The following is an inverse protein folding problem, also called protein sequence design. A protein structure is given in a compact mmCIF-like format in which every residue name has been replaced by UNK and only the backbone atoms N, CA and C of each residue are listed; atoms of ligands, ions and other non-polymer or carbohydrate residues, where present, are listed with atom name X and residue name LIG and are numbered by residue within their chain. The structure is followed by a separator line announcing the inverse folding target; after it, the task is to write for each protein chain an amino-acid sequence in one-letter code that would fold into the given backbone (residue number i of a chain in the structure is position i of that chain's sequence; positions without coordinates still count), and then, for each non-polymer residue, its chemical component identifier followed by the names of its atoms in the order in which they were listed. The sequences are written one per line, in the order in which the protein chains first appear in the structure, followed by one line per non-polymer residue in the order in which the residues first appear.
data_IF_157936280451
#
_entry.id   IF_157936280451
#
_cell.length_a   1.000
_cell.length_b   1.000
_cell.length_c   1.000
_cell.angle_alpha   90.00
_cell.angle_beta   90.00
_cell.angle_gamma   90.00
#
_symmetry.space_group_name_H-M   'P 1'
#
loop_
_entity.id
_entity.type
_entity.pdbx_description
1 polymer ?
#
# COMPACT_ATOMS: atom_id res chain seq x y z
N UNK A 1 21.71 -2.81 64.78
CA UNK A 1 21.11 -1.02 64.01
C UNK A 1 21.52 -1.57 62.22
N UNK A 2 20.76 -1.79 61.36
CA UNK A 2 20.68 -2.28 60.24
C UNK A 2 20.90 -0.82 59.28
N UNK A 3 22.01 -1.17 57.89
CA UNK A 3 21.74 -0.20 56.81
C UNK A 3 22.42 -1.15 55.53
N UNK A 4 21.57 -1.47 54.71
CA UNK A 4 21.75 -1.94 53.47
C UNK A 4 22.77 -1.99 52.28
N UNK A 5 22.92 -3.02 51.65
CA UNK A 5 24.03 -2.60 50.33
C UNK A 5 23.46 -2.26 49.53
N UNK A 6 24.31 -1.25 48.41
CA UNK A 6 23.89 -0.78 47.55
C UNK A 6 22.75 -1.89 46.30
N UNK A 7 21.89 -0.75 45.92
CA UNK A 7 20.40 -1.40 45.47
C UNK A 7 21.20 -1.55 44.22
N UNK A 8 20.72 -2.32 43.24
CA UNK A 8 21.26 -2.83 41.46
C UNK A 8 20.76 -1.75 40.56
N UNK A 9 21.53 -0.67 39.87
CA UNK A 9 20.84 0.40 39.01
C UNK A 9 19.52 -0.72 38.04
N UNK A 10 18.80 -0.58 37.64
CA UNK A 10 18.07 -1.73 36.92
C UNK A 10 17.46 -0.31 35.41
N UNK A 11 18.43 -0.39 34.77
CA UNK A 11 18.31 -0.08 33.49
C UNK A 11 17.69 -0.96 32.44
N UNK A 12 16.56 -1.36 32.71
CA UNK A 12 15.72 -2.40 32.17
C UNK A 12 14.54 -2.13 31.60
N UNK A 13 14.31 -0.85 31.56
CA UNK A 13 13.12 -0.20 30.51
C UNK A 13 12.91 0.60 30.16
N UNK A 14 13.19 0.08 28.27
CA UNK A 14 12.58 0.54 27.76
C UNK A 14 13.21 0.13 26.38
N UNK A 15 11.91 -0.25 25.46
CA UNK A 15 12.45 -0.19 23.85
C UNK A 15 12.35 -2.12 23.67
N UNK A 16 10.78 -2.77 24.16
CA UNK A 16 10.69 -4.12 23.25
C UNK A 16 8.96 -3.47 22.80
N UNK A 17 8.60 -2.98 22.75
CA UNK A 17 7.49 -2.43 21.68
C UNK A 17 7.62 -3.58 20.91
N UNK A 18 7.51 -4.98 21.55
CA UNK A 18 6.97 -6.04 20.23
C UNK A 18 5.72 -5.66 19.60
N UNK A 19 6.12 -4.71 18.28
CA UNK A 19 4.79 -4.94 17.08
C UNK A 19 4.64 -6.21 17.05
N UNK A 20 4.14 -7.36 17.55
CA UNK A 20 3.32 -8.17 16.89
C UNK A 20 1.52 -7.66 16.65
N UNK A 21 2.06 -7.16 15.48
CA UNK A 21 0.86 -7.23 14.06
C UNK A 21 0.35 -8.52 13.82
N UNK A 22 -0.68 -9.44 14.86
CA UNK A 22 -1.33 -10.08 14.76
C UNK A 22 -2.21 -9.42 13.69
N UNK A 23 -3.59 -10.27 12.85
CA UNK A 23 -4.73 -9.23 12.81
C UNK A 23 -5.66 -9.14 13.21
N UNK A 24 -5.56 -8.62 14.21
CA UNK A 24 -6.45 -8.34 15.03
C UNK A 24 -6.99 -7.36 15.55
N UNK A 25 -6.86 -6.15 14.62
CA UNK A 25 -7.68 -4.86 14.02
C UNK A 25 -8.85 -5.25 13.42
N UNK A 26 -8.94 -6.32 12.92
CA UNK A 26 -10.04 -6.63 11.98
C UNK A 26 -11.57 -6.63 12.87
N UNK A 27 -11.54 -6.75 14.23
CA UNK A 27 -12.59 -6.72 15.41
C UNK A 27 -13.22 -5.89 15.46
N UNK A 28 -13.01 -4.23 15.46
CA UNK A 28 -13.48 -3.12 15.64
C UNK A 28 -13.63 -2.01 14.61
N UNK A 29 -12.82 -2.59 13.43
CA UNK A 29 -13.08 -1.11 12.18
C UNK A 29 -13.72 -1.18 11.32
N UNK A 30 -14.58 -2.62 11.30
CA UNK A 30 -15.65 -2.48 9.92
C UNK A 30 -14.67 -2.95 8.65
N UNK A 31 -15.20 -3.47 7.63
CA UNK A 31 -14.38 -3.46 6.43
C UNK A 31 -13.59 -2.21 5.79
N UNK A 32 -14.47 -0.67 6.04
CA UNK A 32 -13.80 0.19 5.77
C UNK A 32 -12.10 0.42 6.36
N UNK A 33 -12.01 -0.01 7.11
CA UNK A 33 -10.35 -0.52 7.68
C UNK A 33 -9.41 -0.89 7.44
N UNK A 34 -10.17 -2.04 7.25
CA UNK A 34 -9.48 -3.61 6.47
C UNK A 34 -8.75 -3.02 5.46
N UNK A 35 -10.01 -2.27 4.18
CA UNK A 35 -8.99 -1.86 2.98
C UNK A 35 -8.28 -0.58 3.09
N UNK A 36 -8.14 0.66 4.17
CA UNK A 36 -7.90 1.31 4.11
C UNK A 36 -6.27 1.24 4.90
N UNK A 37 -6.29 0.30 5.63
CA UNK A 37 -4.71 -0.61 5.88
C UNK A 37 -4.17 -1.00 5.63
N UNK A 38 -4.88 -1.90 4.41
CA UNK A 38 -4.53 -3.08 3.57
C UNK A 38 -3.49 -1.75 2.54
N UNK A 39 -4.39 -0.89 1.94
CA UNK A 39 -4.06 0.15 0.98
C UNK A 39 -2.69 1.24 1.57
N UNK A 40 -2.64 1.54 2.79
CA UNK A 40 -1.62 2.12 3.89
C UNK A 40 0.04 1.17 3.59
N UNK A 41 -0.20 -0.37 3.79
CA UNK A 41 0.36 -0.82 3.68
C UNK A 41 1.29 -1.43 2.63
N UNK A 42 0.59 -1.09 1.85
CA UNK A 42 1.31 -0.99 0.51
C UNK A 42 2.60 -0.10 0.11
N UNK A 43 2.79 1.17 1.12
CA UNK A 43 3.54 2.18 0.85
C UNK A 43 3.90 2.32 2.48
N UNK A 44 5.44 1.98 2.35
CA UNK A 44 6.37 2.31 3.45
C UNK A 44 7.55 2.63 3.38
N UNK A 45 8.43 2.99 4.06
CA UNK A 45 9.81 4.01 3.87
C UNK A 45 10.71 2.87 4.22
N UNK A 46 11.57 2.94 3.73
CA UNK A 46 12.90 1.61 3.61
C UNK A 46 13.73 2.25 2.55
N UNK A 47 15.33 1.90 2.97
CA UNK A 47 16.02 1.63 1.94
C UNK A 47 16.92 0.27 2.56
N UNK A 48 17.39 -0.71 1.13
CA UNK A 48 17.89 -1.54 1.38
C UNK A 48 18.62 -1.91 0.13
N UNK A 49 19.28 -2.96 0.24
CA UNK A 49 20.75 -3.32 -1.73
C UNK A 49 20.19 -4.47 -1.97
N UNK A 50 20.00 -4.61 -3.07
CA UNK A 50 19.54 -6.05 -3.98
C UNK A 50 20.88 -6.93 -3.29
N UNK A 51 20.76 -8.07 -2.99
CA UNK A 51 21.76 -9.02 -2.75
C UNK A 51 22.00 -10.04 -3.60
N UNK A 52 20.80 -10.58 -4.17
CA UNK A 52 20.60 -11.52 -5.32
C UNK A 52 19.19 -11.14 -6.05
N UNK A 53 19.35 -11.71 -6.98
CA UNK A 53 17.95 -12.06 -7.70
C UNK A 53 18.18 -13.91 -8.67
N UNK A 54 16.95 -14.13 -8.53
CA UNK A 54 16.74 -15.55 -8.34
C UNK A 54 15.31 -15.62 -9.00
N UNK A 55 15.04 -16.32 -9.69
CA UNK A 55 13.65 -16.82 -10.47
C UNK A 55 12.67 -16.06 -10.14
N UNK A 56 12.64 -14.75 -10.32
CA UNK A 56 11.84 -13.79 -11.05
C UNK A 56 11.49 -12.76 -9.48
N UNK A 57 12.78 -12.91 -8.19
CA UNK A 57 12.64 -12.11 -6.90
C UNK A 57 13.88 -11.82 -6.84
N UNK A 58 13.45 -10.69 -6.00
CA UNK A 58 14.83 -10.11 -5.36
C UNK A 58 14.84 -10.47 -4.09
N UNK A 59 16.43 -10.50 -3.82
CA UNK A 59 16.10 -11.01 -1.90
C UNK A 59 17.08 -9.58 -1.63
N UNK A 60 16.88 -9.09 -0.44
CA UNK A 60 17.23 -7.66 0.10
C UNK A 60 17.42 -7.75 1.32
N UNK A 61 18.89 -7.05 1.57
CA UNK A 61 19.86 -6.86 2.84
C UNK A 61 18.98 -6.26 3.92
N UNK A 62 18.55 -6.78 4.70
CA UNK A 62 18.02 -6.22 6.02
C UNK A 62 18.69 -5.50 6.59
N UNK A 63 19.01 -3.97 6.86
CA UNK A 63 19.05 -3.43 7.86
C UNK A 63 18.26 -3.20 8.85
N UNK A 64 18.99 -3.94 10.07
CA UNK A 64 18.21 -4.25 11.43
C UNK A 64 17.19 -3.23 11.70
N UNK A 65 17.20 -1.84 11.51
CA UNK A 65 16.62 -0.88 11.87
C UNK A 65 15.39 -0.34 11.31
N UNK A 66 15.05 -1.10 9.88
CA UNK A 66 13.95 -0.50 8.96
C UNK A 66 13.11 -2.02 9.03
N UNK A 67 11.65 -1.04 9.58
CA UNK A 67 10.09 -2.08 9.63
C UNK A 67 9.84 -1.93 8.11
N UNK A 68 10.45 -3.07 7.39
CA UNK A 68 9.83 -3.90 6.28
C UNK A 68 8.49 -4.27 6.77
N UNK A 69 7.10 -4.45 5.70
CA UNK A 69 6.00 -5.39 5.85
C UNK A 69 5.94 -6.04 4.42
N UNK A 70 5.69 -7.23 4.55
CA UNK A 70 5.19 -8.04 3.72
C UNK A 70 3.58 -7.29 2.87
N UNK A 71 3.67 -7.42 1.61
CA UNK A 71 2.88 -6.73 0.77
C UNK A 71 3.03 -5.15 0.81
N UNK A 72 3.86 -4.76 1.14
CA UNK A 72 4.56 -3.56 0.59
C UNK A 72 5.47 -3.47 -0.91
N UNK A 73 5.20 -2.20 -1.28
CA UNK A 73 6.06 -2.17 -2.50
C UNK A 73 7.54 -1.39 -2.88
N UNK A 74 7.65 -2.28 -3.43
CA UNK A 74 9.29 -1.93 -3.62
C UNK A 74 9.82 -1.51 -5.04
N UNK A 75 10.00 -0.42 -4.75
CA UNK A 75 11.19 0.30 -6.29
C UNK A 75 12.66 -0.37 -6.16
N UNK A 76 13.02 -0.68 -7.15
CA UNK A 76 14.04 -1.61 -7.42
C UNK A 76 15.01 -0.10 -8.45
N UNK A 77 16.02 0.11 -7.67
CA UNK A 77 16.84 1.02 -8.66
C UNK A 77 18.14 0.55 -9.03
N UNK A 78 19.09 1.18 -10.46
CA UNK A 78 20.26 0.69 -10.79
C UNK A 78 21.58 2.08 -9.77
N UNK A 79 22.35 2.07 -10.02
CA UNK A 79 23.33 3.02 -9.15
C UNK A 79 23.00 4.44 -9.55
N UNK A 80 22.64 4.83 -10.87
CA UNK A 80 22.07 6.05 -11.25
C UNK A 80 20.65 6.62 -10.78
N UNK A 81 19.99 5.54 -9.71
CA UNK A 81 18.81 6.31 -9.04
C UNK A 81 17.52 5.79 -10.29
N UNK A 82 17.79 5.40 -11.87
CA UNK A 82 16.76 4.76 -12.29
C UNK A 82 16.33 3.81 -12.17
N UNK A 83 15.11 3.54 -12.37
CA UNK A 83 13.87 2.58 -11.81
C UNK A 83 13.78 1.60 -13.24
N UNK A 84 14.26 0.11 -12.57
CA UNK A 84 14.99 -0.84 -13.09
C UNK A 84 13.72 -2.13 -12.82
N UNK A 85 12.75 -1.80 -11.91
CA UNK A 85 11.46 -3.11 -11.70
C UNK A 85 10.83 -2.33 -10.40
N UNK A 86 9.64 -2.83 -10.34
CA UNK A 86 8.84 -3.01 -9.42
C UNK A 86 8.17 -3.89 -8.64
N UNK A 87 8.80 -4.15 -7.30
CA UNK A 87 8.43 -5.45 -6.76
C UNK A 87 7.54 -5.63 -5.74
N UNK A 88 7.09 -6.66 -5.12
CA UNK A 88 6.43 -6.44 -3.53
C UNK A 88 6.49 -7.31 -2.55
N UNK A 89 6.90 -6.79 -1.75
CA UNK A 89 7.71 -7.79 -0.64
C UNK A 89 6.55 -8.89 -0.31
N UNK A 90 6.99 -10.20 -0.63
CA UNK A 90 6.22 -11.55 0.15
C UNK A 90 6.83 -12.13 1.19
N UNK A 91 8.16 -11.90 1.82
CA UNK A 91 8.65 -12.24 3.13
C UNK A 91 9.37 -11.65 3.49
N UNK A 92 9.50 -11.60 4.90
CA UNK A 92 10.19 -10.75 5.82
C UNK A 92 10.85 -11.60 6.56
N UNK A 93 11.97 -11.84 6.86
CA UNK A 93 12.83 -12.74 7.63
C UNK A 93 13.74 -11.73 8.62
N UNK A 94 14.50 -12.41 9.99
CA UNK A 94 14.97 -11.60 10.65
C UNK A 94 16.19 -11.12 10.04
N UNK A 95 17.14 -11.67 8.60
CA UNK A 95 18.27 -11.45 8.09
C UNK A 95 17.98 -11.23 6.25
N UNK A 96 16.90 -11.39 6.09
CA UNK A 96 16.41 -10.86 4.41
C UNK A 96 15.27 -10.91 3.81
N UNK A 97 15.05 -10.08 3.17
CA UNK A 97 13.60 -9.94 2.64
C UNK A 97 13.18 -10.45 1.60
N UNK A 98 12.52 -10.66 0.54
CA UNK A 98 12.47 -11.43 -0.34
C UNK A 98 11.09 -10.16 -0.96
N UNK A 99 11.10 -9.80 -2.05
CA UNK A 99 10.01 -9.18 -3.21
C UNK A 99 10.43 -10.18 -4.50
N UNK A 100 9.17 -10.29 -4.65
CA UNK A 100 8.46 -10.78 -6.00
C UNK A 100 8.38 -9.70 -7.24
N UNK A 101 9.22 -9.65 -8.32
CA UNK A 101 9.10 -8.82 -8.90
C UNK A 101 7.68 -8.42 -9.93
N UNK A 102 7.38 -7.64 -9.92
CA UNK A 102 6.13 -7.59 -10.90
C UNK A 102 5.86 -6.59 -12.18
N UNK A 103 7.13 -5.71 -11.86
CA UNK A 103 7.58 -5.24 -13.86
C UNK A 103 8.81 -4.75 -13.64
N UNK A 104 9.44 -5.56 -14.74
CA UNK A 104 11.04 -5.38 -14.96
C UNK A 104 11.10 -4.45 -16.07
N UNK A 105 11.74 -3.73 -15.41
CA UNK A 105 12.04 -2.39 -16.92
C UNK A 105 13.44 -2.20 -17.40
N UNK A 106 14.20 -2.86 -16.97
CA UNK A 106 15.87 -2.73 -16.93
C UNK A 106 16.60 -4.11 -16.12
N UNK A 107 17.46 -4.43 -16.57
CA UNK A 107 18.80 -5.47 -15.92
C UNK A 107 18.85 -5.09 -14.14
N UNK A 108 18.93 -6.27 -13.08
CA UNK A 108 19.05 -5.74 -11.62
C UNK A 108 20.39 -6.48 -12.01
N UNK A 109 21.66 -5.24 -11.20
CA UNK A 109 22.66 -5.39 -11.01
C UNK A 109 22.49 -6.36 -9.57
N UNK A 110 23.12 -7.11 -8.84
CA UNK A 110 22.93 -7.56 -7.43
C UNK A 110 24.47 -6.45 -6.71
N UNK A 111 24.29 -6.49 -5.65
CA UNK A 111 25.57 -5.21 -5.02
C UNK A 111 25.23 -3.90 -5.48
N UNK A 112 24.79 -3.90 -6.69
CA UNK A 112 24.87 -2.23 -6.82
C UNK A 112 23.30 -1.61 -6.91
N UNK A 113 22.64 -2.70 -7.46
CA UNK A 113 21.12 -1.98 -7.31
C UNK A 113 20.13 -1.65 -5.82
N UNK A 114 19.88 -0.81 -5.89
CA UNK A 114 19.26 -0.53 -4.21
C UNK A 114 18.09 -1.12 -4.22
N UNK A 115 17.05 -0.91 -3.02
CA UNK A 115 15.50 -1.36 -3.29
C UNK A 115 15.25 -0.25 -2.27
N UNK A 116 13.89 0.44 -2.62
CA UNK A 116 13.54 1.16 -1.94
C UNK A 116 11.84 1.35 -1.88
N UNK A 117 11.60 1.73 -0.36
CA UNK A 117 10.19 1.52 -0.22
C UNK A 117 9.98 3.15 -0.93
N UNK A 118 8.32 3.51 -0.89
CA UNK A 118 7.97 4.50 -1.51
C UNK A 118 8.52 6.02 -0.35
N UNK A 119 8.48 6.79 -0.88
CA UNK A 119 8.73 8.17 -0.46
C UNK A 119 7.11 9.01 0.30
N UNK A 120 7.23 9.06 1.46
CA UNK A 120 5.94 9.56 2.18
C UNK A 120 5.57 11.25 2.33
N UNK A 121 4.84 12.09 2.28
CA UNK A 121 3.48 11.37 2.00
C UNK A 121 3.10 10.55 0.83
N UNK A 122 2.72 9.28 0.47
CA UNK A 122 2.63 8.88 -1.23
C UNK A 122 1.57 9.75 -1.57
N UNK A 123 0.82 10.47 -2.71
CA UNK A 123 -0.23 11.33 -3.31
C UNK A 123 -0.89 10.22 -3.80
N UNK A 124 -2.10 9.94 -3.65
CA UNK A 124 -2.88 8.94 -4.59
C UNK A 124 -4.00 9.52 -4.99
N UNK A 125 -4.15 8.73 -6.59
CA UNK A 125 -5.42 9.45 -7.21
C UNK A 125 -6.72 8.33 -7.19
N UNK A 126 -7.52 7.75 -5.71
CA UNK A 126 -8.50 7.39 -5.44
C UNK A 126 -10.20 7.69 -6.51
N UNK A 127 -9.90 6.15 -7.22
CA UNK A 127 -11.51 6.35 -7.88
C UNK A 127 -12.04 5.59 -7.40
N UNK A 128 -13.12 5.82 -6.97
CA UNK A 128 -14.00 4.79 -6.43
C UNK A 128 -15.11 4.57 -7.99
N UNK A 129 -16.06 3.24 -7.33
CA UNK A 129 -16.85 2.93 -8.65
C UNK A 129 -18.02 3.83 -7.95
N UNK A 130 -19.04 3.74 -8.82
CA UNK A 130 -20.92 4.35 -8.42
C UNK A 130 -21.06 3.71 -7.25
N UNK A 131 -21.46 4.07 -6.08
CA UNK A 131 -22.50 3.56 -4.99
C UNK A 131 -23.65 3.97 -5.71
N UNK A 132 -24.55 2.15 -5.51
CA UNK A 132 -25.63 2.21 -5.79
C UNK A 132 -26.37 1.87 -5.12
N UNK A 133 -26.43 2.54 -3.51
CA UNK A 133 -27.05 2.19 -2.24
C UNK A 133 -26.16 3.06 -0.71
N UNK A 134 -26.66 3.69 0.02
CA UNK A 134 -26.32 4.17 1.02
C UNK A 134 -25.28 3.79 1.86
N UNK A 135 -25.53 2.41 1.81
CA UNK A 135 -24.12 1.64 2.79
C UNK A 135 -22.92 1.66 1.58
N UNK A 136 -22.63 1.37 0.44
CA UNK A 136 -21.77 1.28 -0.19
C UNK A 136 -20.86 2.48 -0.52
N UNK A 137 -21.74 4.00 -0.92
CA UNK A 137 -21.43 5.05 -0.45
C UNK A 137 -20.65 5.73 0.65
N UNK A 138 -21.14 5.34 2.29
CA UNK A 138 -20.84 5.28 3.59
C UNK A 138 -19.34 4.64 4.10
N UNK A 139 -19.25 3.60 3.07
CA UNK A 139 -18.34 2.49 2.97
C UNK A 139 -17.41 2.90 2.44
N UNK A 140 -17.48 3.80 1.39
CA UNK A 140 -16.38 4.40 0.07
C UNK A 140 -15.43 5.57 1.11
N UNK A 141 -17.19 6.58 1.24
CA UNK A 141 -16.69 7.69 2.34
C UNK A 141 -15.42 7.37 2.88
N UNK A 142 -15.84 6.22 4.17
CA UNK A 142 -15.25 5.83 5.48
C UNK A 142 -13.95 5.37 4.63
N UNK A 143 -13.64 4.24 3.80
CA UNK A 143 -12.45 4.42 3.40
C UNK A 143 -11.36 5.58 2.80
N UNK A 144 -11.89 6.70 2.08
CA UNK A 144 -11.41 7.86 1.68
C UNK A 144 -10.84 8.52 3.14
N UNK A 145 -11.89 8.94 4.19
CA UNK A 145 -11.87 9.30 5.81
C UNK A 145 -10.50 9.00 6.40
N UNK A 146 -10.44 7.52 6.06
CA UNK A 146 -9.48 6.86 6.94
C UNK A 146 -8.32 6.80 6.42
N UNK A 147 -8.28 6.48 4.92
CA UNK A 147 -6.86 7.03 4.77
C UNK A 147 -6.16 8.49 4.83
N UNK A 148 -7.01 9.25 5.02
CA UNK A 148 -6.87 10.72 4.80
C UNK A 148 -6.11 11.01 6.12
N UNK A 149 -6.76 10.60 7.39
CA UNK A 149 -6.38 10.29 8.43
C UNK A 149 -4.59 9.46 9.02
N UNK A 150 -4.52 8.46 8.34
CA UNK A 150 -3.35 7.76 7.99
C UNK A 150 -2.12 9.08 8.17
N UNK A 151 -2.28 9.65 7.66
CA UNK A 151 -1.37 11.11 7.84
C UNK A 151 0.11 10.56 7.10
N UNK A 152 0.05 9.12 6.46
CA UNK A 152 1.09 8.93 5.33
C UNK A 152 0.80 8.93 4.22
N UNK A 153 -0.43 9.06 3.92
CA UNK A 153 -0.81 9.02 2.26
C UNK A 153 -1.76 10.50 2.04
N UNK A 154 -1.44 11.03 0.94
CA UNK A 154 -2.46 12.40 0.32
C UNK A 154 -3.35 11.68 -0.68
N UNK A 155 -4.54 12.40 -0.48
CA UNK A 155 -5.17 12.10 -1.68
C UNK A 155 -5.66 13.04 -2.54
N UNK A 156 -5.34 12.88 -3.96
CA UNK A 156 -6.17 13.83 -4.80
C UNK A 156 -7.55 14.29 -4.59
N UNK A 157 -8.37 15.39 -4.92
CA UNK A 157 -9.50 16.20 -4.85
C UNK A 157 -10.20 14.95 -5.22
N UNK A 158 -11.65 14.58 -4.50
CA UNK A 158 -12.09 13.57 -5.30
C UNK A 158 -13.03 14.16 -6.75
N UNK A 159 -13.46 15.53 -6.19
CA UNK A 159 -13.93 15.87 -7.99
C UNK A 159 -13.27 15.70 -9.39
N UNK A 160 -12.00 15.03 -9.44
CA UNK A 160 -10.96 14.97 -10.35
C UNK A 160 -11.41 13.61 -10.62
N UNK A 161 -12.08 12.74 -9.82
CA UNK A 161 -12.06 11.00 -9.75
C UNK A 161 -13.96 11.17 -10.59
N UNK A 162 -14.49 12.08 -9.58
CA UNK A 162 -15.98 11.94 -10.24
C UNK A 162 -16.22 12.70 -11.79
N UNK A 163 -15.37 13.65 -12.06
CA UNK A 163 -15.12 14.22 -13.17
C UNK A 163 -14.76 13.16 -13.95
N UNK A 164 -13.66 12.44 -13.74
CA UNK A 164 -13.19 11.27 -14.67
C UNK A 164 -14.52 10.23 -15.30
N UNK A 165 -15.05 9.77 -14.33
CA UNK A 165 -16.15 9.06 -14.22
C UNK A 165 -17.26 9.04 -15.26
N UNK A 166 -17.83 10.63 -14.63
CA UNK A 166 -18.53 11.54 -15.64
C UNK A 166 -18.83 11.06 -16.56
N UNK A 167 -17.32 12.05 -17.21
CA UNK A 167 -16.96 11.90 -18.47
C UNK A 167 -17.04 11.12 -19.67
N UNK A 168 -16.46 9.84 -18.89
CA UNK A 168 -16.91 7.89 -19.86
C UNK A 168 -17.96 7.86 -19.22
N UNK A 169 -19.42 7.84 -19.14
CA UNK A 169 -20.49 7.82 -19.08
C UNK A 169 -20.64 7.19 -17.62
N UNK A 170 -20.18 7.36 -16.70
CA UNK A 170 -20.20 6.21 -15.54
C UNK A 170 -19.57 5.00 -15.41
N UNK A 171 -18.67 4.70 -16.48
CA UNK A 171 -17.86 3.60 -16.58
C UNK A 171 -17.36 2.80 -14.82
N UNK A 172 -17.32 1.42 -14.58
CA UNK A 172 -16.56 1.03 -13.82
C UNK A 172 -15.29 1.47 -14.22
N UNK A 173 -14.84 1.67 -12.85
CA UNK A 173 -13.13 2.80 -12.37
C UNK A 173 -11.89 1.58 -13.63
N UNK A 174 -11.82 0.15 -13.53
CA UNK A 174 -11.09 -0.69 -14.25
C UNK A 174 -11.59 -0.38 -15.88
N UNK A 175 -12.88 0.08 -16.42
CA UNK A 175 -12.60 0.42 -17.66
C UNK A 175 -12.83 1.93 -18.31
N UNK A 176 -11.91 2.62 -17.42
CA UNK A 176 -11.52 3.89 -17.99
C UNK A 176 -10.19 4.18 -18.74
N UNK A 177 -10.67 4.69 -19.84
CA UNK A 177 -9.26 4.94 -20.49
C UNK A 177 -8.10 4.87 -20.13
N UNK A 178 -6.59 4.06 -20.63
CA UNK A 178 -5.27 4.29 -19.85
C UNK A 178 -4.80 5.92 -19.95
N UNK A 179 -5.42 6.21 -21.09
CA UNK A 179 -4.64 7.59 -21.51
C UNK A 179 -5.21 9.15 -20.65
N UNK A 180 -6.99 8.86 -20.55
CA UNK A 180 -7.50 9.73 -19.27
C UNK A 180 -6.68 9.36 -17.44
N UNK A 181 -6.98 8.22 -17.31
CA UNK A 181 -5.98 7.85 -15.95
C UNK A 181 -4.09 8.05 -15.90
N UNK A 182 -4.01 7.75 -16.75
CA UNK A 182 -2.56 9.12 -17.19
C UNK A 182 -2.69 10.34 -16.53
N UNK A 183 -3.02 10.82 -17.49
CA UNK A 183 -3.90 12.41 -17.91
C UNK A 183 -4.05 12.98 -16.29
N UNK A 184 -4.76 12.48 -15.96
CA UNK A 184 -5.88 12.31 -14.43
C UNK A 184 -4.27 12.26 -13.21
N UNK A 185 -3.84 11.38 -13.00
CA UNK A 185 -2.50 10.82 -12.60
C UNK A 185 -1.61 12.08 -12.25
N UNK A 186 -1.34 12.72 -13.82
CA UNK A 186 -0.41 13.74 -13.88
C UNK A 186 -0.52 15.13 -13.28
N UNK A 187 -2.05 15.69 -13.77
CA UNK A 187 -2.62 16.90 -13.66
C UNK A 187 -2.46 16.43 -11.97
N UNK A 188 -2.67 15.41 -11.35
CA UNK A 188 -3.72 15.75 -9.77
C UNK A 188 -1.92 15.26 -9.08
N UNK A 189 -0.96 15.31 -9.71
CA UNK A 189 0.91 14.74 -9.26
C UNK A 189 0.73 13.36 -8.02
N UNK A 190 -0.17 12.58 -8.66
CA UNK A 190 -0.28 11.36 -8.01
C UNK A 190 0.93 10.16 -8.64
N UNK A 191 1.65 9.66 -7.49
CA UNK A 191 2.49 8.55 -7.30
C UNK A 191 1.71 7.36 -7.92
N UNK A 192 0.73 6.68 -7.70
CA UNK A 192 -0.58 6.03 -7.90
C UNK A 192 -1.62 5.78 -7.97
N UNK A 193 -2.65 5.41 -8.86
CA UNK A 193 -4.15 5.24 -8.49
C UNK A 193 -4.45 4.48 -8.13
N UNK A 194 -5.46 4.24 -7.19
CA UNK A 194 -6.63 3.44 -6.79
C UNK A 194 -7.48 3.12 -7.31
N UNK A 195 -8.18 2.02 -8.00
CA UNK A 195 -9.28 1.82 -8.04
C UNK A 195 -9.93 1.19 -7.42
N UNK A 196 -10.83 1.62 -6.64
CA UNK A 196 -12.02 0.48 -6.29
C UNK A 196 -13.20 0.20 -6.96
N UNK A 197 -14.00 -1.15 -6.95
CA UNK A 197 -15.18 -1.30 -7.42
C UNK A 197 -15.67 -1.74 -6.61
N UNK A 198 -17.27 -1.81 -6.45
CA UNK A 198 -17.88 -2.37 -5.65
C UNK A 198 -18.75 -3.69 -6.82
N UNK A 199 -18.81 -5.37 -6.59
CA UNK A 199 -19.42 -5.83 -7.45
C UNK A 199 -20.49 -6.65 -6.96
N UNK A 200 -21.93 -7.32 -7.40
CA UNK A 200 -22.50 -7.82 -7.15
C UNK A 200 -23.75 -6.92 -6.16
N UNK A 201 -24.82 -6.95 -6.50
CA UNK A 201 -26.06 -6.62 -5.96
C UNK A 201 -26.45 -7.72 -4.82
N UNK A 202 -25.87 -8.96 -4.54
CA UNK A 202 -26.56 -10.10 -3.87
C UNK A 202 -25.49 -9.62 -2.57
N UNK A 203 -25.19 -9.76 -1.22
CA UNK A 203 -24.73 -10.23 0.07
C UNK A 203 -24.13 -11.80 -0.61
N UNK A 204 -22.75 -11.80 -0.30
CA UNK A 204 -21.62 -11.09 0.12
C UNK A 204 -21.13 -10.30 -1.11
N UNK A 205 -21.23 -8.68 -1.11
CA UNK A 205 -20.55 -8.54 -2.44
C UNK A 205 -19.34 -8.49 -2.04
N UNK A 206 -18.72 -8.10 -3.34
CA UNK A 206 -17.33 -8.69 -3.46
C UNK A 206 -16.74 -7.09 -3.96
N UNK A 207 -15.90 -6.61 -2.88
CA UNK A 207 -15.40 -4.94 -3.11
C UNK A 207 -13.87 -5.72 -3.93
N UNK A 208 -13.49 -4.53 -5.09
CA UNK A 208 -12.25 -5.16 -6.27
C UNK A 208 -10.85 -4.16 -6.04
N UNK A 209 -9.79 -4.16 -5.67
CA UNK A 209 -8.70 -3.01 -5.24
C UNK A 209 -7.95 -3.24 -6.70
N UNK A 210 -7.82 -2.57 -7.36
CA UNK A 210 -6.48 -2.13 -8.13
C UNK A 210 -5.68 -1.22 -7.85
N UNK A 211 -4.98 -1.56 -7.85
CA UNK A 211 -3.71 -0.52 -7.80
C UNK A 211 -2.78 -0.18 -8.99
N UNK A 212 -2.71 0.80 -10.04
CA UNK A 212 -1.61 1.46 -10.58
C UNK A 212 -0.40 2.09 -10.36
N UNK A 213 0.41 1.96 -11.12
CA UNK A 213 1.43 2.54 -11.06
C UNK A 213 1.17 4.39 -12.32
N UNK A 214 1.60 5.56 -11.60
CA UNK A 214 1.63 6.47 -12.42
C UNK A 214 1.35 6.51 -14.25
N UNK A 215 2.23 5.11 -14.72
CA UNK A 215 1.61 5.07 -16.29
C UNK A 215 0.18 4.16 -16.24
N UNK A 216 -0.74 3.68 -15.24
CA UNK A 216 -1.42 2.85 -15.55
C UNK A 216 -0.98 1.57 -15.56
N UNK A 217 0.45 1.22 -15.16
CA UNK A 217 0.34 -0.22 -15.38
C UNK A 217 0.27 -0.69 -14.05
N UNK A 218 -0.96 -1.72 -14.45
CA UNK A 218 -0.99 -2.93 -12.75
C UNK A 218 -0.30 -3.52 -11.98
N UNK A 219 0.05 -2.88 -10.72
CA UNK A 219 0.72 -3.66 -9.99
C UNK A 219 0.06 -4.72 -9.15
N UNK A 220 -1.18 -4.03 -8.84
CA UNK A 220 -1.93 -5.02 -7.37
C UNK A 220 -3.54 -5.38 -8.13
N UNK A 221 -3.94 -6.60 -8.08
CA UNK A 221 -5.60 -6.57 -7.70
C UNK A 221 -5.52 -7.63 -6.75
N UNK A 222 -6.75 -6.78 -5.60
CA UNK A 222 -7.18 -7.75 -4.56
C UNK A 222 -8.53 -7.88 -4.52
N UNK A 223 -9.36 -9.05 -3.69
CA UNK A 223 -10.23 -8.42 -3.85
C UNK A 223 -10.67 -8.95 -2.17
N UNK A 224 -12.08 -8.15 -1.66
CA UNK A 224 -12.57 -8.82 -0.54
C UNK A 224 -14.02 -8.76 -0.26
N UNK A 225 -14.77 -9.81 0.50
CA UNK A 225 -16.09 -9.86 0.69
C UNK A 225 -16.30 -9.03 1.30
N UNK A 226 -17.61 -8.69 1.24
CA UNK A 226 -18.33 -7.63 2.47
C UNK A 226 -20.00 -7.68 2.50
N UNK A 227 -20.77 -8.13 3.65
CA UNK A 227 -22.10 -8.80 3.81
C UNK A 227 -22.87 -7.65 3.58
N UNK A 228 -22.56 -6.15 3.00
CA UNK A 228 -23.19 -4.91 3.28
C UNK A 228 -23.65 -4.61 3.94
N UNK A 229 -23.25 -5.07 5.41
CA UNK A 229 -22.91 -4.94 7.13
C UNK A 229 -23.02 -3.77 7.49
N UNK A 230 -23.08 -2.81 8.78
CA UNK A 230 -22.47 -2.02 9.22
C UNK A 230 -21.02 -1.47 8.87
N UNK A 231 -20.87 -0.18 8.52
CA UNK A 231 -19.44 0.48 8.07
C UNK A 231 -19.08 0.86 9.05
#
# INVERSE_FOLDING_TARGET
MSFLPIRKSSIAALTASLILFTPLCALAGGKAQVIAERISALFSVFQSHVAKEKNGAVYLTLPRLTPLREGSLVEIVDQNGKKAAIAMLDRVGEKFARAKIIKKTAPIIPGQAKARGTRLPVRLLFISGRAHGKNEGRLISRIEETLRESGSLDLAPADVAYFLLKRNGDLAPESLPLSELQSAAVATRSDFIIMLSIYNKKKPAVIKLTVLDKSGYRLLTESFTWDGGAV
#
